data_IF_740111017148
#
_entry.id   IF_740111017148
#
_cell.length_a   1.000
_cell.length_b   1.000
_cell.length_c   1.000
_cell.angle_alpha   90.00
_cell.angle_beta   90.00
_cell.angle_gamma   90.00
#
_symmetry.space_group_name_H-M   'P 1'
#
loop_
_entity.id
_entity.type
_entity.pdbx_description
1 polymer ?
#
# COMPACT_ATOMS: atom_id res chain seq x y z
N UNK A 1 -6.06 14.89 27.72
CA UNK A 1 -5.84 15.48 26.79
C UNK A 1 -6.47 15.10 25.64
N UNK A 2 -7.84 15.64 25.08
CA UNK A 2 -8.94 15.48 24.35
C UNK A 2 -8.40 15.15 22.94
N UNK A 3 -7.94 13.71 22.80
CA UNK A 3 -7.72 13.20 21.32
C UNK A 3 -8.44 14.06 20.13
N UNK A 4 -7.64 14.58 19.17
CA UNK A 4 -8.32 15.40 17.95
C UNK A 4 -9.13 14.11 17.41
N UNK A 5 -10.52 14.39 16.34
CA UNK A 5 -11.21 13.45 15.95
C UNK A 5 -10.42 13.01 14.85
N UNK A 6 -10.47 11.96 14.41
CA UNK A 6 -9.84 11.30 13.06
C UNK A 6 -10.50 12.19 11.99
N UNK A 7 -9.75 12.46 10.65
CA UNK A 7 -10.27 13.09 9.67
C UNK A 7 -11.06 12.24 8.73
N UNK A 8 -11.68 12.65 7.70
CA UNK A 8 -12.74 11.88 7.31
C UNK A 8 -11.57 10.65 6.36
N UNK A 9 -11.53 9.27 5.99
CA UNK A 9 -11.16 8.68 5.14
C UNK A 9 -10.80 8.71 3.72
N UNK A 10 -9.50 8.79 3.12
CA UNK A 10 -9.21 8.81 1.47
C UNK A 10 -8.37 8.14 1.63
N UNK A 11 -8.08 7.78 0.04
CA UNK A 11 -7.55 6.62 -0.73
C UNK A 11 -6.92 7.47 -1.73
N UNK A 12 -5.30 7.34 -2.31
CA UNK A 12 -4.83 7.60 -3.62
C UNK A 12 -4.57 6.27 -4.13
N UNK A 13 -5.01 4.90 -4.09
CA UNK A 13 -4.58 3.32 -4.32
C UNK A 13 -3.06 3.23 -4.01
N UNK A 14 -2.80 2.49 -4.43
CA UNK A 14 -1.50 2.29 -4.24
C UNK A 14 -0.70 3.56 -4.08
N UNK A 15 0.05 4.02 -2.29
CA UNK A 15 0.36 5.46 -2.76
C UNK A 15 1.82 5.75 -3.39
N UNK A 16 2.43 6.60 -3.08
CA UNK A 16 3.52 7.01 -3.83
C UNK A 16 3.10 7.15 -5.25
N UNK A 17 2.32 7.21 -5.64
CA UNK A 17 2.07 7.72 -7.05
C UNK A 17 1.95 6.61 -8.00
N UNK A 18 2.34 5.07 -7.45
CA UNK A 18 1.78 3.36 -7.98
C UNK A 18 0.41 3.45 -9.00
N UNK A 19 -0.33 4.06 -8.33
CA UNK A 19 -1.72 3.83 -9.30
C UNK A 19 -1.74 4.72 -10.15
N UNK A 20 -1.46 5.99 -9.83
CA UNK A 20 -1.47 7.20 -11.28
C UNK A 20 -0.55 7.01 -12.06
N UNK A 21 0.84 6.15 -11.56
CA UNK A 21 1.76 5.97 -12.40
C UNK A 21 1.70 4.83 -13.38
N UNK A 22 0.79 4.15 -12.95
CA UNK A 22 0.59 2.56 -13.47
C UNK A 22 -0.85 3.08 -14.52
N UNK A 23 -1.50 3.95 -14.40
CA UNK A 23 -2.30 3.99 -15.16
C UNK A 23 -2.16 4.80 -16.45
N UNK A 24 -1.19 6.04 -16.27
CA UNK A 24 -1.33 6.59 -16.82
C UNK A 24 0.32 6.06 -18.31
N UNK A 25 0.46 4.67 -17.70
CA UNK A 25 1.81 4.03 -18.67
C UNK A 25 0.19 2.74 -19.13
N UNK A 26 -0.62 2.71 -18.91
CA UNK A 26 -1.28 2.00 -19.52
C UNK A 26 -2.25 2.82 -20.37
N UNK A 27 -2.33 3.81 -20.46
CA UNK A 27 -3.07 4.73 -20.91
C UNK A 27 -2.43 5.39 -22.62
N UNK A 28 -0.90 5.19 -22.32
CA UNK A 28 0.01 5.48 -23.31
C UNK A 28 0.61 4.33 -24.01
N UNK A 29 0.45 3.28 -23.31
CA UNK A 29 0.87 2.03 -24.25
C UNK A 29 -0.01 1.24 -23.96
N UNK A 30 -0.99 0.83 -24.98
CA UNK A 30 -2.45 0.14 -25.02
C UNK A 30 -1.92 -1.40 -24.98
N UNK A 31 -0.92 -1.71 -25.87
CA UNK A 31 0.17 -3.35 -25.28
C UNK A 31 0.46 -3.47 -23.86
N UNK A 32 0.26 -2.49 -23.23
CA UNK A 32 0.80 -2.88 -21.82
C UNK A 32 -0.39 -3.24 -21.05
N UNK A 33 -1.69 -2.19 -21.29
CA UNK A 33 -3.12 -2.35 -20.59
C UNK A 33 -3.50 -3.50 -20.91
N UNK A 34 -3.45 -4.29 -22.31
CA UNK A 34 -3.95 -5.29 -22.78
C UNK A 34 -3.39 -6.74 -22.04
N UNK A 35 -2.11 -6.76 -21.91
CA UNK A 35 -1.05 -7.65 -20.69
C UNK A 35 -1.78 -7.69 -19.41
N UNK A 36 -1.48 -6.27 -18.39
CA UNK A 36 -1.21 -5.55 -17.13
C UNK A 36 -2.38 -5.17 -16.53
N UNK A 37 -4.04 -4.99 -17.70
CA UNK A 37 -4.86 -4.05 -17.13
C UNK A 37 -4.67 -2.81 -16.96
N UNK A 38 -5.63 -1.71 -16.83
CA UNK A 38 -6.02 0.01 -16.43
C UNK A 38 -4.75 0.30 -15.58
N UNK A 39 -5.17 -0.96 -14.30
CA UNK A 39 -4.64 -0.92 -12.72
C UNK A 39 -3.59 -1.90 -12.51
N UNK A 40 -3.34 -1.40 -11.14
CA UNK A 40 -2.86 -2.81 -10.94
C UNK A 40 -3.05 -3.81 -10.27
N UNK A 41 -3.06 -4.90 -10.15
CA UNK A 41 -3.87 -6.15 -9.67
C UNK A 41 -4.05 -5.86 -8.54
N UNK A 42 -3.31 -5.34 -7.72
CA UNK A 42 -3.22 -5.42 -6.29
C UNK A 42 -4.26 -3.83 -5.94
N UNK A 43 -4.45 -3.39 -6.50
CA UNK A 43 -4.97 -1.91 -6.41
C UNK A 43 -6.49 -2.12 -4.99
N UNK A 44 -6.81 -2.90 -5.25
CA UNK A 44 -7.93 -2.90 -3.93
C UNK A 44 -7.67 -3.98 -2.77
N UNK A 45 -6.23 -4.50 -2.88
CA UNK A 45 -5.45 -4.87 -1.41
C UNK A 45 -4.74 -3.14 -0.70
N UNK A 46 -3.94 -2.24 -1.69
CA UNK A 46 -3.98 -0.74 -1.30
C UNK A 46 -5.25 -0.53 -0.70
N UNK A 47 -6.23 -0.42 -1.22
CA UNK A 47 -7.66 0.40 -0.63
C UNK A 47 -7.99 -0.13 0.86
N UNK A 48 -7.41 -1.65 0.94
CA UNK A 48 -8.00 -2.54 2.33
C UNK A 48 -7.18 -2.02 3.41
N UNK A 49 -5.90 -1.79 2.84
CA UNK A 49 -4.39 -1.26 3.49
C UNK A 49 -5.01 0.02 4.23
N UNK A 50 -5.40 0.78 3.38
CA UNK A 50 -5.68 2.36 3.43
C UNK A 50 -6.45 2.64 4.79
N UNK A 51 -7.49 2.03 4.52
CA UNK A 51 -8.50 1.24 5.70
C UNK A 51 -8.25 1.11 6.70
N UNK A 52 -7.37 0.23 6.66
CA UNK A 52 -6.69 -0.78 8.03
C UNK A 52 -6.20 0.35 8.94
N UNK A 53 -5.32 1.56 8.03
CA UNK A 53 -4.15 2.33 8.58
C UNK A 53 -4.98 3.63 8.89
N UNK A 54 -6.29 3.71 8.11
CA UNK A 54 -7.05 4.83 9.17
C UNK A 54 -8.12 4.08 10.46
N UNK A 55 -7.14 3.25 11.23
CA UNK A 55 -8.07 2.63 12.51
C UNK A 55 -7.77 3.66 13.18
N UNK A 56 -9.67 4.01 13.92
CA UNK A 56 -9.80 5.19 14.92
C UNK A 56 -9.20 4.70 15.97
N UNK A 57 -9.56 3.11 16.43
CA UNK A 57 -9.63 2.72 18.14
C UNK A 57 -8.24 2.70 18.56
N UNK A 58 -6.68 2.80 17.33
CA UNK A 58 -5.74 2.41 18.23
C UNK A 58 -5.65 4.32 19.18
N UNK A 59 -5.36 4.01 19.96
CA UNK A 59 -5.30 4.87 21.26
C UNK A 59 -3.81 5.24 21.86
N UNK A 60 -3.12 4.17 22.07
CA UNK A 60 -1.81 4.07 22.19
C UNK A 60 -0.54 3.80 20.97
N UNK A 61 0.90 4.27 21.01
CA UNK A 61 1.33 3.97 20.05
C UNK A 61 1.61 2.68 19.55
N UNK A 62 1.93 2.14 20.90
CA UNK A 62 2.08 0.76 21.06
C UNK A 62 1.06 -0.34 19.96
N UNK A 63 -0.17 0.10 20.38
CA UNK A 63 -1.57 -0.33 19.71
C UNK A 63 -1.43 0.20 18.25
N UNK A 64 -1.20 1.28 18.20
CA UNK A 64 -1.17 1.71 16.78
C UNK A 64 -0.15 1.30 15.95
N UNK A 65 1.14 0.90 16.44
CA UNK A 65 2.07 0.33 15.98
C UNK A 65 1.67 -1.18 15.01
N UNK A 66 1.18 -2.05 16.06
CA UNK A 66 1.04 -3.12 15.95
C UNK A 66 -0.42 -3.53 15.35
N UNK A 67 -1.45 -2.57 15.30
CA UNK A 67 -2.55 -2.25 14.03
C UNK A 67 -1.67 -2.45 13.06
N UNK A 68 -0.87 -1.17 12.54
CA UNK A 68 0.08 -0.66 11.06
C UNK A 68 0.86 -2.30 10.91
N UNK A 69 1.79 -3.16 11.48
CA UNK A 69 2.23 -4.18 11.43
C UNK A 69 1.34 -5.30 10.76
N UNK A 70 0.16 -5.05 11.79
CA UNK A 70 -1.10 -6.57 11.56
C UNK A 70 -1.57 -6.10 9.63
N UNK A 71 -1.94 -4.49 9.15
CA UNK A 71 -2.25 -4.29 8.40
C UNK A 71 -1.20 -4.23 7.06
N UNK A 72 -0.03 -4.33 7.69
CA UNK A 72 1.21 -4.10 6.48
C UNK A 72 1.78 -5.82 6.08
N UNK A 73 1.08 -6.85 6.90
CA UNK A 73 1.10 -8.33 6.83
C UNK A 73 -0.05 -8.76 5.62
N UNK A 74 -0.95 -7.96 5.89
CA UNK A 74 -2.65 -7.85 5.45
C UNK A 74 -2.07 -7.66 4.25
N UNK A 75 -1.71 -6.84 3.42
CA UNK A 75 -1.48 -5.90 2.83
C UNK A 75 -0.29 -7.05 1.50
N UNK A 76 0.88 -7.49 2.32
CA UNK A 76 1.95 -8.60 1.99
C UNK A 76 1.10 -9.66 1.40
N UNK A 77 0.20 -10.07 1.88
CA UNK A 77 -0.50 -11.23 1.80
C UNK A 77 -1.47 -11.00 0.76
N UNK A 78 -2.18 -10.16 0.76
CA UNK A 78 -2.92 -9.92 -0.33
C UNK A 78 -2.65 -9.98 -1.64
N UNK A 79 -1.48 -8.92 -1.51
CA UNK A 79 -0.76 -8.96 -3.24
C UNK A 79 -0.31 -10.32 -3.66
N UNK A 80 0.24 -10.83 -2.90
CA UNK A 80 0.90 -12.48 -3.34
C UNK A 80 -0.16 -13.14 -4.23
N UNK A 81 -1.95 -13.05 -3.11
CA UNK A 81 -2.70 -13.58 -3.30
C UNK A 81 -3.71 -13.03 -4.54
N UNK A 82 -2.68 -12.07 -5.68
CA UNK A 82 -3.18 -11.34 -6.49
C UNK A 82 -2.60 -12.41 -7.98
N UNK A 83 -1.42 -12.91 -7.88
CA UNK A 83 -0.51 -13.51 -8.50
C UNK A 83 -1.90 -15.15 -9.78
N UNK A 84 -2.35 -15.37 -8.99
CA UNK A 84 -3.26 -16.39 -9.78
C UNK A 84 -4.13 -15.95 -10.80
N UNK A 85 -4.77 -14.69 -10.82
CA UNK A 85 -5.72 -14.21 -11.41
C UNK A 85 -4.89 -13.26 -12.49
N UNK A 86 -3.57 -13.38 -12.88
CA UNK A 86 -2.40 -12.62 -13.98
C UNK A 86 -1.70 -13.63 -14.14
N UNK A 87 -1.62 -14.86 -13.97
CA UNK A 87 -0.48 -16.01 -14.37
C UNK A 87 -0.95 -16.66 -15.40
N UNK A 88 -1.98 -16.47 -16.13
CA UNK A 88 -2.32 -16.89 -17.38
C UNK A 88 -1.37 -16.21 -18.72
N UNK A 89 -2.13 -14.79 -17.84
CA UNK A 89 -1.60 -13.19 -18.93
C UNK A 89 -0.42 -13.30 -19.18
N UNK A 90 0.81 -13.68 -18.06
CA UNK A 90 1.65 -12.80 -17.81
C UNK A 90 2.65 -13.74 -18.73
N UNK A 91 2.49 -15.13 -18.25
CA UNK A 91 2.94 -16.45 -18.54
C UNK A 91 3.35 -16.22 -20.27
N UNK A 92 2.29 -16.12 -20.97
CA UNK A 92 2.01 -16.30 -22.39
C UNK A 92 2.65 -14.78 -22.66
N UNK A 93 2.43 -13.64 -22.03
CA UNK A 93 3.32 -12.48 -22.69
C UNK A 93 4.65 -11.94 -22.35
N UNK A 94 5.39 -12.72 -21.33
CA UNK A 94 6.67 -12.85 -20.73
C UNK A 94 7.41 -13.99 -20.90
N UNK A 95 6.60 -14.91 -21.38
CA UNK A 95 7.35 -16.21 -21.64
C UNK A 95 8.06 -16.69 -19.38
N UNK A 96 7.34 -16.16 -18.81
CA UNK A 96 7.38 -16.71 -17.43
C UNK A 96 6.51 -18.35 -16.70
N UNK A 97 6.98 -18.77 -16.47
CA UNK A 97 6.29 -20.25 -15.54
C UNK A 97 5.28 -19.93 -14.45
N UNK A 98 4.81 -20.69 -14.47
CA UNK A 98 3.63 -20.22 -13.23
C UNK A 98 4.30 -19.72 -11.91
N UNK A 99 5.59 -20.85 -11.24
CA UNK A 99 6.53 -20.25 -10.11
C UNK A 99 7.14 -19.16 -10.39
N UNK A 100 7.38 -18.48 -11.92
CA UNK A 100 7.68 -17.64 -12.60
C UNK A 100 7.25 -16.26 -12.09
N UNK A 101 5.75 -16.53 -12.21
CA UNK A 101 5.13 -15.58 -11.83
C UNK A 101 4.59 -15.28 -10.51
N UNK A 102 4.33 -16.19 -9.72
CA UNK A 102 4.31 -16.69 -7.96
C UNK A 102 5.43 -15.32 -7.66
N UNK A 103 7.14 -15.99 -7.87
CA UNK A 103 8.15 -15.20 -7.44
C UNK A 103 8.14 -13.83 -7.88
N UNK A 104 7.82 -13.32 -9.11
CA UNK A 104 7.19 -11.82 -8.95
C UNK A 104 6.36 -11.20 -8.25
N UNK A 105 5.28 -11.65 -7.59
CA UNK A 105 4.44 -11.40 -6.71
C UNK A 105 4.67 -11.53 -5.52
N UNK A 106 5.37 -12.41 -5.41
CA UNK A 106 6.31 -12.45 -4.02
C UNK A 106 7.22 -11.43 -3.78
N UNK A 107 7.98 -11.31 -4.68
CA UNK A 107 8.92 -9.89 -4.66
C UNK A 107 7.82 -8.39 -4.64
N UNK A 108 7.12 -7.96 -5.41
CA UNK A 108 6.65 -7.05 -5.31
C UNK A 108 5.63 -7.00 -3.59
N UNK A 109 4.97 -8.26 -3.24
CA UNK A 109 4.37 -7.92 -2.07
C UNK A 109 5.62 -7.59 -1.08
N UNK A 110 6.86 -8.19 -0.85
CA UNK A 110 7.74 -7.82 0.17
C UNK A 110 8.32 -6.31 -0.37
N UNK A 111 8.58 -5.83 -1.52
CA UNK A 111 9.12 -4.84 -1.79
C UNK A 111 8.15 -3.78 -1.34
N UNK A 112 6.57 -3.98 -1.42
CA UNK A 112 5.36 -3.32 -0.65
C UNK A 112 5.49 -3.07 0.96
N UNK A 113 5.71 -3.98 1.47
CA UNK A 113 5.58 -4.51 2.63
C UNK A 113 6.88 -3.25 3.57
N UNK A 114 8.53 -3.79 3.09
CA UNK A 114 9.21 -2.90 2.93
C UNK A 114 9.24 -1.64 2.97
N UNK A 115 8.51 -0.63 2.14
CA UNK A 115 8.27 0.23 1.77
C UNK A 115 6.89 1.01 2.53
N UNK A 116 5.88 0.37 2.88
CA UNK A 116 4.83 0.76 3.69
C UNK A 116 5.66 1.00 5.35
N UNK A 117 6.21 -0.12 5.76
CA UNK A 117 6.81 -0.15 7.09
C UNK A 117 8.18 1.08 7.04
N UNK A 118 8.81 1.65 6.69
CA UNK A 118 9.46 3.14 6.10
C UNK A 118 8.75 3.90 5.72
N UNK A 119 7.64 3.96 4.83
CA UNK A 119 7.10 5.20 4.41
C UNK A 119 6.09 5.55 5.56
N UNK A 120 5.72 4.31 6.53
CA UNK A 120 4.49 4.74 7.61
C UNK A 120 4.78 5.17 9.32
N UNK A 121 6.23 5.59 8.88
CA UNK A 121 6.86 6.04 10.06
C UNK A 121 6.18 7.58 10.70
N UNK A 122 6.44 7.24 12.23
CA UNK A 122 5.54 8.71 13.00
C UNK A 122 6.80 10.16 12.40
N UNK A 123 7.71 10.26 11.93
CA UNK A 123 8.59 11.29 11.90
C UNK A 123 9.21 11.29 10.24
N UNK A 124 8.11 10.75 9.20
CA UNK A 124 8.24 11.10 7.80
C UNK A 124 7.38 11.89 7.44
N UNK A 125 7.90 12.97 6.57
CA UNK A 125 7.03 14.09 5.79
C UNK A 125 5.86 13.44 5.09
N UNK A 126 5.97 12.42 4.99
CA UNK A 126 5.13 11.74 3.56
C UNK A 126 3.42 12.02 3.71
N UNK A 127 2.68 12.30 2.72
CA UNK A 127 1.44 12.51 3.24
C UNK A 127 0.36 11.38 4.24
N UNK A 128 1.15 10.40 3.26
CA UNK A 128 0.12 8.94 3.75
C UNK A 128 0.99 8.53 5.61
N UNK A 129 2.13 9.42 6.09
CA UNK A 129 2.26 8.80 7.44
C UNK A 129 1.28 9.12 8.30
N UNK A 130 1.21 7.37 9.09
CA UNK A 130 0.46 7.90 10.56
C UNK A 130 -0.76 8.19 9.91
N UNK A 131 -1.47 7.72 9.48
CA UNK A 131 -3.08 7.77 9.04
C UNK A 131 -3.68 8.62 10.06
N UNK A 132 -4.12 9.83 9.30
CA UNK A 132 -4.36 10.72 10.15
C UNK A 132 -4.42 11.17 11.68
N UNK A 133 -3.90 10.89 12.53
CA UNK A 133 -3.92 10.49 14.09
C UNK A 133 -3.11 11.13 14.97
N UNK A 134 -1.83 11.34 14.25
CA UNK A 134 -1.00 12.00 15.13
C UNK A 134 0.07 13.15 14.56
N UNK A 135 0.47 14.23 15.76
CA UNK A 135 1.41 15.34 15.68
C UNK A 135 2.12 14.32 14.79
N UNK A 136 3.38 15.65 13.76
CA UNK A 136 4.28 15.68 13.37
C UNK A 136 5.54 15.65 14.69
N UNK A 137 6.29 14.97 14.84
CA UNK A 137 7.70 14.72 15.40
C UNK A 137 8.36 16.52 15.36
N UNK A 138 8.08 16.77 14.57
CA UNK A 138 8.84 18.27 14.73
C UNK A 138 7.94 19.61 15.49
N UNK A 139 6.54 18.86 15.60
CA UNK A 139 5.25 19.55 16.27
C UNK A 139 5.73 18.83 17.67
N UNK A 140 5.94 17.83 18.09
CA UNK A 140 5.81 17.67 19.67
C UNK A 140 6.75 18.52 20.49
N UNK A 141 7.77 18.48 19.48
CA UNK A 141 9.18 19.57 20.39
C UNK A 141 8.64 20.71 20.37
N UNK A 142 7.65 22.14 19.84
CA UNK A 142 7.35 22.99 20.13
C UNK A 142 6.43 23.47 20.84
N UNK A 143 5.98 22.36 21.91
CA UNK A 143 5.33 22.43 22.80
C UNK A 143 5.46 22.31 24.30
N UNK A 144 6.65 22.21 24.26
CA UNK A 144 7.56 22.79 25.86
C UNK A 144 8.37 24.13 25.81
#
# INVERSE_FOLDING_TARGET
MKGRAPTPFTTDGCSGGLSVGWSFFAETFPGFAEINGNRPPWEDCCFAHDRAYHDPDATTAEASYDARLAADKVLSACVRASAPDQSAALQKAYGLSEEGVQMVFDAIAGAMFDAVRVGGGPCTLLPWRWGYGYPLCIQATLQD
#
